data_IF_869309778674
#
_entry.id   IF_869309778674
#
_cell.length_a   1.000
_cell.length_b   1.000
_cell.length_c   1.000
_cell.angle_alpha   90.00
_cell.angle_beta   90.00
_cell.angle_gamma   90.00
#
_symmetry.space_group_name_H-M   'P 1'
#
loop_
_entity.id
_entity.type
_entity.pdbx_description
1 polymer ?
#
# COMPACT_ATOMS: atom_id res chain seq x y z
N UNK A 1 9.98 -16.64 5.76
CA UNK A 1 10.62 -15.93 4.73
C UNK A 1 9.60 -14.60 4.71
N UNK A 2 10.62 -13.62 4.72
CA UNK A 2 9.87 -12.03 5.03
C UNK A 2 10.09 -11.86 3.20
N UNK A 3 9.32 -10.71 2.90
CA UNK A 3 9.45 -10.31 1.63
C UNK A 3 9.43 -8.85 1.51
N UNK A 4 10.26 -8.13 0.91
CA UNK A 4 10.13 -6.27 0.68
C UNK A 4 9.26 -6.59 -0.66
N UNK A 5 8.62 -5.08 -0.26
CA UNK A 5 7.83 -4.97 -1.12
C UNK A 5 8.08 -3.19 -1.64
N UNK A 6 8.15 -3.04 -2.72
CA UNK A 6 8.44 -1.74 -3.15
C UNK A 6 6.99 -0.88 -2.74
N UNK A 7 6.81 0.16 -2.43
CA UNK A 7 5.49 1.29 -2.27
C UNK A 7 6.02 2.38 -2.99
N UNK A 8 5.51 3.54 -2.58
CA UNK A 8 5.53 4.84 -2.71
C UNK A 8 6.60 5.79 -1.47
N UNK A 9 6.75 6.73 -1.86
CA UNK A 9 7.62 7.63 -0.93
C UNK A 9 6.90 7.79 0.57
N UNK A 10 7.76 7.77 1.51
CA UNK A 10 7.37 8.15 2.53
C UNK A 10 5.96 7.59 3.44
N UNK A 11 5.94 5.91 3.69
CA UNK A 11 4.88 5.24 3.84
C UNK A 11 4.46 5.80 5.48
N UNK A 12 3.66 5.76 5.94
CA UNK A 12 2.79 6.24 7.00
C UNK A 12 1.70 5.56 7.45
N UNK A 13 1.21 4.66 6.69
CA UNK A 13 -0.02 3.77 7.53
C UNK A 13 -0.30 3.05 6.73
N UNK A 14 -0.79 1.66 7.45
CA UNK A 14 -1.16 0.41 6.57
C UNK A 14 -2.42 -0.23 7.26
N UNK A 15 -3.17 -0.56 6.16
CA UNK A 15 -4.31 -1.63 6.58
C UNK A 15 -4.84 -2.76 5.87
N UNK A 16 -5.35 -3.66 6.54
CA UNK A 16 -5.22 -5.61 5.80
C UNK A 16 -7.06 -5.64 5.39
N UNK A 17 -6.93 -6.46 3.89
CA UNK A 17 -8.26 -7.12 3.79
C UNK A 17 -8.34 -8.02 3.77
N UNK A 18 -8.17 -9.35 4.80
CA UNK A 18 -7.72 -10.70 4.80
C UNK A 18 -8.77 -11.19 3.89
N UNK A 19 -9.99 -10.67 3.91
CA UNK A 19 -11.37 -11.29 3.11
C UNK A 19 -10.71 -11.40 1.85
N UNK A 20 -10.48 -9.99 1.11
CA UNK A 20 -9.83 -9.96 -0.50
C UNK A 20 -8.23 -10.47 -0.30
N UNK A 21 -7.38 -10.30 0.90
CA UNK A 21 -6.54 -11.15 0.55
C UNK A 21 -5.48 -9.54 0.26
N UNK A 22 -6.16 -8.46 0.70
CA UNK A 22 -5.25 -7.16 -0.07
C UNK A 22 -4.55 -6.58 1.34
N UNK A 23 -3.35 -5.55 0.99
CA UNK A 23 -2.70 -4.61 2.01
C UNK A 23 -2.98 -3.27 1.01
N UNK A 24 -3.12 -2.30 1.59
CA UNK A 24 -3.02 -0.84 1.47
C UNK A 24 -2.10 -0.57 2.17
N UNK A 25 -0.92 0.48 1.84
CA UNK A 25 -0.64 1.45 2.13
C UNK A 25 -0.95 2.82 1.54
N UNK A 26 -1.18 3.80 2.84
CA UNK A 26 -0.75 5.05 2.51
C UNK A 26 0.87 5.78 2.38
N UNK A 27 1.18 6.18 1.39
CA UNK A 27 1.95 6.85 0.89
C UNK A 27 2.26 8.29 1.08
N UNK A 28 2.52 9.35 2.01
CA UNK A 28 2.74 10.68 2.37
C UNK A 28 3.26 11.03 1.40
N UNK A 29 4.25 10.64 0.95
CA UNK A 29 5.58 11.62 -0.19
C UNK A 29 4.96 11.01 -1.58
N UNK A 30 4.00 10.30 -1.49
CA UNK A 30 3.32 10.18 -3.54
C UNK A 30 2.36 10.48 -3.28
N UNK A 31 1.53 11.24 -2.77
CA UNK A 31 -0.17 11.31 -2.50
C UNK A 31 -0.98 10.41 -2.93
N UNK A 32 -0.69 9.09 -2.72
CA UNK A 32 -1.31 7.91 -3.17
C UNK A 32 -1.23 6.93 -2.11
N UNK A 33 -2.24 5.64 -2.65
CA UNK A 33 -2.21 4.50 -1.94
C UNK A 33 -1.74 3.45 -2.83
N UNK A 34 -0.82 2.58 -1.91
CA UNK A 34 -0.57 1.49 -2.93
C UNK A 34 -1.55 0.01 -2.38
N UNK A 35 -1.92 -0.44 -3.36
CA UNK A 35 -2.64 -1.81 -2.91
C UNK A 35 -1.90 -3.37 -3.40
N UNK A 36 -1.72 -3.86 -2.57
CA UNK A 36 -1.09 -4.88 -2.45
C UNK A 36 -2.30 -6.61 -2.25
N UNK A 37 -1.08 -7.47 -3.09
CA UNK A 37 -2.14 -8.64 -3.49
C UNK A 37 -0.93 -9.76 -2.16
N UNK A 38 -1.17 -10.15 -1.53
CA UNK A 38 -0.48 -10.49 -0.16
C UNK A 38 -0.42 -11.96 -0.39
N UNK A 39 -1.30 -12.76 -1.30
CA UNK A 39 -0.54 -13.88 -1.55
C UNK A 39 0.83 -13.82 -2.95
N UNK A 40 0.93 -12.80 -3.44
CA UNK A 40 1.56 -12.79 -4.59
C UNK A 40 3.22 -11.85 -4.29
N UNK A 41 2.82 -10.99 -2.70
CA UNK A 41 3.61 -9.99 -2.41
C UNK A 41 4.10 -9.03 -3.56
N UNK A 42 3.30 -8.78 -4.45
CA UNK A 42 3.12 -7.32 -5.48
C UNK A 42 1.98 -6.57 -5.07
N UNK A 43 2.54 -5.13 -5.88
CA UNK A 43 1.33 -4.05 -5.83
C UNK A 43 0.74 -4.19 -7.19
N UNK A 44 -0.25 -4.17 -7.01
CA UNK A 44 -1.48 -4.32 -7.78
C UNK A 44 -2.05 -3.58 -8.43
N UNK A 45 -2.45 -2.44 -7.54
CA UNK A 45 -2.92 -0.91 -8.26
C UNK A 45 -2.13 -0.15 -6.94
N UNK A 46 -2.23 1.54 -7.69
CA UNK A 46 -1.45 2.58 -7.37
C UNK A 46 -2.61 3.52 -7.73
N UNK A 47 -3.70 4.55 -6.39
CA UNK A 47 -4.86 4.94 -6.20
C UNK A 47 -4.32 6.11 -5.68
N UNK A 48 -4.53 7.38 -6.59
CA UNK A 48 -4.27 8.57 -5.70
C UNK A 48 -5.19 9.14 -5.28
N UNK A 49 -4.47 9.59 -3.63
CA UNK A 49 -5.22 9.72 -2.45
C UNK A 49 -5.44 10.88 -2.34
N UNK A 50 -4.68 11.92 -3.20
CA UNK A 50 -4.75 13.37 -2.31
C UNK A 50 -3.52 13.47 -1.79
N UNK A 51 -3.14 14.87 -1.32
CA UNK A 51 -2.17 15.06 -0.71
C UNK A 51 -1.78 14.91 0.65
N UNK A 52 -0.53 14.22 0.95
CA UNK A 52 -0.27 13.36 1.92
C UNK A 52 -1.00 12.60 2.85
N UNK A 53 -1.31 11.40 1.93
CA UNK A 53 -2.36 10.72 3.10
C UNK A 53 -1.84 10.25 4.28
N UNK A 54 -2.53 9.48 5.29
CA UNK A 54 -2.08 9.26 6.16
C UNK A 54 -3.43 8.32 6.75
N UNK A 55 -3.18 7.45 7.69
CA UNK A 55 -3.82 6.21 8.14
C UNK A 55 -3.07 4.94 9.18
#
# INVERSE_FOLDING_TARGET
>A
MVANISVGLDPTGVAVDAAAGRVFVANNGSDNVSVINASSHTVVASLPAGDGPVG
#
